data_IF_114693286586
#
_entry.id   IF_114693286586
#
_cell.length_a   1.000
_cell.length_b   1.000
_cell.length_c   1.000
_cell.angle_alpha   90.00
_cell.angle_beta   90.00
_cell.angle_gamma   90.00
#
_symmetry.space_group_name_H-M   'P 1'
#
loop_
_entity.id
_entity.type
_entity.pdbx_description
1 polymer ?
#
# COMPACT_ATOMS: atom_id res chain seq x y z
N UNK A 1 -8.17 3.93 8.84
CA UNK A 1 -6.77 5.14 9.00
C UNK A 1 -5.54 4.08 8.14
N UNK A 2 -4.43 4.31 7.44
CA UNK A 2 -3.41 3.65 7.55
C UNK A 2 -2.25 4.30 8.67
N UNK A 3 -1.44 3.27 9.73
CA UNK A 3 -1.09 4.04 10.00
C UNK A 3 -0.14 2.77 11.03
N UNK A 4 0.85 3.40 11.09
CA UNK A 4 2.01 2.41 11.96
C UNK A 4 2.33 3.60 13.18
N UNK A 5 2.44 3.43 14.72
CA UNK A 5 2.21 4.24 15.46
C UNK A 5 2.74 3.85 16.84
N UNK A 6 3.74 4.18 17.57
CA UNK A 6 4.02 4.60 18.68
C UNK A 6 4.20 5.27 19.80
N UNK A 7 2.94 4.87 21.07
CA UNK A 7 2.40 6.18 21.81
C UNK A 7 3.46 6.41 22.99
N UNK A 8 3.83 7.16 23.65
CA UNK A 8 4.67 7.24 25.18
C UNK A 8 3.54 7.95 26.17
N UNK A 9 3.17 7.51 26.89
CA UNK A 9 2.72 8.27 28.15
C UNK A 9 3.58 8.58 28.95
N UNK A 10 3.78 9.49 29.17
CA UNK A 10 5.12 9.78 30.40
C UNK A 10 4.53 9.84 31.89
N UNK A 11 3.41 10.13 32.02
CA UNK A 11 2.67 9.84 32.94
C UNK A 11 2.78 8.21 33.92
N UNK A 12 2.51 7.53 33.12
CA UNK A 12 2.32 6.08 33.46
C UNK A 12 3.40 5.45 33.15
N UNK A 13 4.46 5.96 32.21
CA UNK A 13 5.57 5.20 31.37
C UNK A 13 5.58 4.45 30.95
N UNK A 14 4.44 3.85 30.25
CA UNK A 14 4.34 3.27 29.25
C UNK A 14 3.89 3.49 27.67
N UNK A 15 4.18 2.45 26.99
CA UNK A 15 3.98 2.91 25.88
C UNK A 15 2.82 1.99 25.28
N UNK A 16 2.48 2.10 23.61
CA UNK A 16 1.87 1.11 22.62
C UNK A 16 2.61 1.51 21.61
N UNK A 17 2.51 0.56 21.05
CA UNK A 17 2.57 0.40 19.39
C UNK A 17 1.63 -0.30 18.56
N UNK A 18 1.28 0.09 17.62
CA UNK A 18 0.33 -0.29 17.05
C UNK A 18 0.24 -0.22 15.22
N UNK A 19 -0.53 -1.22 14.63
CA UNK A 19 -0.60 -1.51 13.55
C UNK A 19 -1.69 -1.30 12.93
N UNK A 20 -2.13 -0.42 11.95
CA UNK A 20 -3.50 -0.63 10.98
C UNK A 20 -3.82 -1.89 10.65
N UNK A 21 -5.20 -2.17 10.63
CA UNK A 21 -5.82 -3.83 10.28
C UNK A 21 -5.11 -4.19 9.21
N UNK A 22 -5.00 -3.46 8.02
CA UNK A 22 -4.27 -4.23 6.99
C UNK A 22 -2.57 -4.47 7.29
N UNK A 23 -1.86 -3.68 7.61
CA UNK A 23 -0.85 -3.52 7.58
C UNK A 23 -0.26 -2.37 6.05
N UNK A 24 -1.12 -1.44 5.70
CA UNK A 24 -0.67 -0.49 5.06
C UNK A 24 1.18 -0.02 5.36
N UNK A 25 0.95 0.58 6.62
CA UNK A 25 1.95 1.21 7.00
C UNK A 25 3.24 0.33 7.61
N UNK A 26 4.27 0.40 7.09
CA UNK A 26 5.02 -1.09 7.78
C UNK A 26 5.21 -0.62 8.95
N UNK A 27 5.73 -1.61 9.69
CA UNK A 27 5.79 -1.81 11.35
C UNK A 27 6.61 -3.25 11.26
N UNK A 28 8.45 -2.88 11.93
CA UNK A 28 9.05 -4.28 12.05
C UNK A 28 9.27 -3.97 13.71
N UNK A 29 9.39 -5.01 14.42
CA UNK A 29 10.23 -5.29 15.78
C UNK A 29 10.93 -6.58 15.89
N UNK A 30 11.50 -6.55 17.05
CA UNK A 30 12.53 -7.66 17.43
C UNK A 30 12.84 -7.15 18.90
N UNK A 31 13.79 -8.02 19.31
CA UNK A 31 13.86 -8.08 20.98
C UNK A 31 15.48 -8.13 20.91
N UNK A 32 16.37 -7.24 21.93
CA UNK A 32 17.68 -6.94 21.93
C UNK A 32 18.12 -8.32 23.00
N UNK A 33 19.44 -8.44 23.19
CA UNK A 33 20.22 -9.36 23.86
C UNK A 33 19.57 -9.16 25.65
N UNK A 34 18.87 -8.21 25.49
CA UNK A 34 18.10 -8.29 27.38
C UNK A 34 17.24 -8.55 27.48
N UNK A 35 16.04 -8.61 26.07
CA UNK A 35 14.98 -8.50 25.74
C UNK A 35 14.10 -7.36 25.83
N UNK A 36 14.65 -6.60 25.56
CA UNK A 36 14.38 -4.96 24.80
C UNK A 36 13.42 -5.05 23.96
N UNK A 37 12.84 -4.94 23.91
CA UNK A 37 11.65 -4.96 22.35
C UNK A 37 11.77 -3.65 21.76
N UNK A 38 12.54 -3.74 20.37
CA UNK A 38 12.55 -2.68 19.79
C UNK A 38 11.98 -2.50 18.32
N UNK A 39 11.71 -1.39 17.72
CA UNK A 39 10.53 -1.07 16.31
C UNK A 39 11.19 -0.16 15.33
N UNK A 40 10.68 -0.26 14.44
CA UNK A 40 11.37 0.90 13.37
C UNK A 40 10.16 -0.03 12.26
N UNK A 41 10.26 0.91 11.26
CA UNK A 41 9.30 1.06 9.71
C UNK A 41 10.35 0.30 9.11
N UNK A 42 11.48 0.53 9.09
CA UNK A 42 11.91 -0.52 8.23
C UNK A 42 13.47 -1.49 8.70
N UNK A 43 13.40 -2.91 7.97
CA UNK A 43 14.11 -3.81 8.82
C UNK A 43 15.18 -3.37 9.40
N UNK A 44 15.90 -3.13 7.68
CA UNK A 44 17.29 -2.82 7.61
C UNK A 44 17.86 -1.83 9.46
N UNK A 45 17.11 -1.13 9.67
CA UNK A 45 17.26 -0.21 11.20
C UNK A 45 17.67 -1.34 12.21
N UNK A 46 16.69 -2.28 11.99
CA UNK A 46 16.64 -3.36 13.19
C UNK A 46 18.09 -4.65 13.26
N UNK A 47 18.89 -4.66 12.33
CA UNK A 47 19.94 -5.12 11.80
C UNK A 47 21.34 -4.83 12.63
N UNK A 48 21.76 -6.11 13.32
CA UNK A 48 22.64 -5.74 14.49
C UNK A 48 22.34 -5.49 15.48
N UNK A 49 21.10 -4.95 16.21
CA UNK A 49 20.26 -4.74 17.34
C UNK A 49 20.01 -6.36 17.89
N UNK A 50 19.22 -6.62 17.29
CA UNK A 50 17.97 -7.61 17.26
C UNK A 50 18.82 -8.98 16.43
N UNK A 51 18.26 -10.38 17.09
CA UNK A 51 18.45 -11.30 15.88
C UNK A 51 17.77 -12.12 15.10
N UNK A 52 16.66 -11.31 15.57
CA UNK A 52 15.04 -12.01 14.90
C UNK A 52 14.81 -10.42 14.15
N UNK A 53 14.17 -10.07 13.46
CA UNK A 53 13.44 -9.06 12.75
C UNK A 53 11.92 -10.04 12.23
N UNK A 54 11.24 -9.15 12.97
CA UNK A 54 9.80 -9.57 12.51
C UNK A 54 8.65 -8.27 11.83
N UNK A 55 7.71 -9.01 11.11
CA UNK A 55 7.03 -8.04 10.92
C UNK A 55 5.98 -8.14 11.89
N UNK A 56 5.39 -6.52 12.69
CA UNK A 56 4.53 -6.17 13.59
C UNK A 56 3.48 -6.28 12.84
N UNK A 57 2.14 -7.71 13.38
CA UNK A 57 0.95 -8.22 13.18
C UNK A 57 0.17 -7.10 12.45
N UNK A 58 -0.57 -7.04 11.44
CA UNK A 58 -1.42 -6.27 11.19
C UNK A 58 -2.82 -6.56 12.07
N UNK A 59 -3.66 -5.18 12.10
CA UNK A 59 -4.89 -5.28 13.37
C UNK A 59 -4.45 -5.38 14.84
N UNK A 60 -3.23 -5.11 15.33
CA UNK A 60 -2.53 -5.66 16.65
C UNK A 60 -2.14 -4.64 17.17
N UNK A 61 -1.86 -4.25 18.32
CA UNK A 61 -1.18 -3.92 19.12
C UNK A 61 -0.26 -4.15 20.38
N UNK A 62 0.96 -3.38 20.49
CA UNK A 62 1.22 -4.36 21.66
C UNK A 62 1.52 -3.11 22.74
N UNK A 63 0.92 -3.92 24.17
CA UNK A 63 1.24 -3.24 25.36
C UNK A 63 1.84 -4.16 26.52
N UNK A 64 2.52 -3.64 27.57
CA UNK A 64 2.64 -4.54 28.61
C UNK A 64 2.91 -5.78 28.12
N UNK A 65 4.01 -5.99 27.43
CA UNK A 65 4.94 -7.01 26.80
C UNK A 65 3.63 -7.99 26.08
N UNK A 66 2.59 -7.50 25.79
CA UNK A 66 1.49 -8.66 24.75
C UNK A 66 1.20 -7.60 23.46
N UNK A 67 1.20 -8.94 22.56
CA UNK A 67 0.48 -8.39 21.15
C UNK A 67 -1.11 -8.74 21.70
N UNK A 68 -1.99 -7.96 21.24
CA UNK A 68 -3.70 -7.77 21.23
C UNK A 68 -3.71 -7.65 19.96
N UNK A 69 -4.76 -8.29 19.29
CA UNK A 69 -5.44 -8.12 18.34
C UNK A 69 -6.91 -7.62 18.42
N UNK A 70 -6.65 -6.28 17.89
CA UNK A 70 -8.09 -5.08 18.26
C UNK A 70 -8.89 -5.54 16.28
N UNK A 71 -8.40 -5.80 15.67
CA UNK A 71 -9.20 -6.62 14.29
C UNK A 71 -8.57 -7.51 13.67
N UNK A 72 -9.34 -8.30 13.00
CA UNK A 72 -9.18 -8.88 12.40
C UNK A 72 -10.04 -9.15 10.92
N UNK A 73 -9.28 -8.75 10.02
CA UNK A 73 -10.13 -8.52 8.87
C UNK A 73 -10.79 -9.76 8.16
N UNK A 74 -9.55 -10.59 8.16
CA UNK A 74 -10.17 -12.22 7.62
C UNK A 74 -11.13 -12.80 8.49
N UNK A 75 -11.48 -12.40 9.93
CA UNK A 75 -12.20 -13.49 10.70
C UNK A 75 -13.71 -12.57 10.04
N UNK A 76 -14.55 -14.14 9.63
CA UNK A 76 -16.15 -13.65 9.00
C UNK A 76 -16.95 -14.26 10.13
N UNK A 77 -17.66 -13.57 10.88
CA UNK A 77 -18.81 -14.14 11.88
C UNK A 77 -19.99 -14.33 10.95
N UNK A 78 -20.34 -13.76 10.03
CA UNK A 78 -21.43 -13.79 9.48
C UNK A 78 -21.52 -13.32 8.11
N UNK A 79 -22.11 -14.29 7.12
CA UNK A 79 -22.28 -13.68 5.78
C UNK A 79 -23.75 -12.68 5.22
N UNK A 80 -23.90 -12.16 4.64
CA UNK A 80 -24.66 -11.46 4.26
C UNK A 80 -25.62 -12.27 3.80
N UNK A 81 -27.51 -11.80 3.58
CA UNK A 81 -27.92 -12.73 2.79
C UNK A 81 -28.36 -11.70 1.72
N UNK A 82 -27.82 -10.62 1.38
CA UNK A 82 -28.22 -9.82 0.36
C UNK A 82 -27.91 -10.56 -1.27
N UNK A 83 -29.14 -10.34 -2.11
CA UNK A 83 -29.12 -10.07 -3.46
C UNK A 83 -28.09 -9.80 -4.33
N UNK A 84 -27.61 -10.06 -5.47
CA UNK A 84 -26.85 -9.94 -5.82
C UNK A 84 -26.38 -8.66 -6.26
N UNK A 85 -27.88 -8.10 -6.47
CA UNK A 85 -28.08 -6.31 -6.67
C UNK A 85 -27.57 -5.91 -6.03
N UNK A 86 -27.91 -6.38 -4.56
CA UNK A 86 -27.75 -5.13 -3.19
C UNK A 86 -26.22 -5.36 -2.90
N UNK A 87 -25.73 -6.50 -3.30
CA UNK A 87 -24.11 -6.73 -3.09
C UNK A 87 -23.48 -6.06 -4.33
N UNK A 88 -23.62 -5.82 -5.15
CA UNK A 88 -23.14 -4.86 -6.42
C UNK A 88 -23.05 -3.21 -6.30
N UNK A 89 -24.07 -3.16 -5.48
CA UNK A 89 -24.53 -1.67 -5.24
C UNK A 89 -23.94 -1.18 -3.72
N UNK A 90 -23.54 -1.81 -3.11
CA UNK A 90 -22.65 -1.87 -1.62
C UNK A 90 -20.95 -1.97 -2.42
N UNK A 91 -20.38 -2.51 -2.74
CA UNK A 91 -19.38 -2.81 -3.29
C UNK A 91 -18.84 -1.57 -4.80
N UNK A 92 -20.13 -1.05 -5.45
CA UNK A 92 -19.91 0.24 -6.05
C UNK A 92 -19.55 1.11 -5.04
N UNK A 93 -20.58 1.61 -3.93
CA UNK A 93 -20.60 2.84 -3.33
C UNK A 93 -19.27 2.42 -2.20
N UNK A 94 -19.00 1.56 -1.59
CA UNK A 94 -17.75 1.49 -1.02
C UNK A 94 -16.57 2.12 -1.77
N UNK A 95 -16.63 1.29 -2.85
CA UNK A 95 -15.14 1.71 -3.68
C UNK A 95 -15.19 2.72 -4.14
N UNK A 96 -16.30 3.38 -4.70
CA UNK A 96 -15.97 4.98 -4.99
C UNK A 96 -16.11 5.94 -3.81
N UNK A 97 -16.60 5.92 -2.63
CA UNK A 97 -16.47 6.06 -1.08
C UNK A 97 -14.55 5.95 -0.56
N UNK A 98 -14.08 5.04 -1.18
CA UNK A 98 -12.68 4.43 -0.60
C UNK A 98 -11.54 5.27 -1.71
N UNK A 99 -12.12 5.42 -2.67
CA UNK A 99 -11.19 6.30 -3.84
C UNK A 99 -11.44 7.58 -3.48
N UNK A 100 -12.74 8.45 -2.97
CA UNK A 100 -12.85 9.87 -2.74
C UNK A 100 -12.04 10.10 -1.44
N UNK A 101 -12.01 9.05 -0.32
CA UNK A 101 -11.46 9.30 0.41
C UNK A 101 -9.56 9.42 0.19
N UNK A 102 -9.15 8.77 -0.58
CA UNK A 102 -7.85 8.90 -0.66
C UNK A 102 -7.54 10.39 -1.91
N UNK A 103 -8.07 11.08 -2.88
CA UNK A 103 -8.08 12.30 -2.90
C UNK A 103 -7.75 12.89 -2.14
N UNK A 104 -8.43 13.20 -0.85
CA UNK A 104 -7.70 14.41 0.15
C UNK A 104 -6.42 13.95 0.71
N UNK A 105 -5.64 15.09 -0.41
CA UNK A 105 -4.16 15.19 -0.35
C UNK A 105 -3.42 16.19 -0.01
N UNK A 106 -2.91 16.93 0.29
CA UNK A 106 -2.04 18.00 0.53
C UNK A 106 -0.52 18.08 -0.67
N UNK A 107 -0.30 17.02 -1.20
CA UNK A 107 0.04 16.92 -2.05
C UNK A 107 -0.21 16.44 -3.82
N UNK A 108 -0.07 16.77 -4.90
CA UNK A 108 0.10 16.20 -6.33
C UNK A 108 -0.20 14.67 -6.05
N UNK A 109 -1.77 14.27 -6.46
CA UNK A 109 -2.26 12.85 -6.81
C UNK A 109 -1.58 12.42 -7.92
N UNK A 110 -1.41 11.19 -8.03
CA UNK A 110 -0.77 10.50 -9.81
C UNK A 110 -0.97 9.67 -9.38
N UNK A 111 -1.57 8.69 -10.58
CA UNK A 111 -2.36 7.33 -10.74
C UNK A 111 -1.28 6.66 -11.73
N UNK A 112 -1.09 5.52 -11.14
CA UNK A 112 -0.46 4.47 -11.64
C UNK A 112 -1.70 3.24 -12.49
N UNK A 113 -1.36 3.60 -14.13
CA UNK A 113 -2.43 2.99 -14.74
C UNK A 113 -1.69 1.89 -15.56
N UNK A 114 -1.89 0.79 -14.97
CA UNK A 114 -1.61 -0.36 -16.04
C UNK A 114 -2.66 -0.64 -17.60
N UNK A 115 -3.85 0.06 -17.61
CA UNK A 115 -4.94 -0.55 -18.00
C UNK A 115 -5.27 -2.21 -18.05
N UNK A 116 -5.38 -2.36 -16.68
CA UNK A 116 -5.95 -3.77 -15.83
C UNK A 116 -7.40 -3.49 -15.25
N UNK A 117 -8.30 -3.59 -14.98
CA UNK A 117 -9.20 -3.63 -14.50
C UNK A 117 -9.39 -3.07 -13.10
N UNK A 118 -8.59 -3.14 -12.32
CA UNK A 118 -8.43 -2.83 -10.58
C UNK A 118 -8.17 -1.22 -11.24
N UNK A 119 -6.85 -1.00 -11.75
CA UNK A 119 -6.24 0.30 -12.27
C UNK A 119 -7.05 1.30 -12.71
N UNK A 120 -7.49 0.76 -13.74
CA UNK A 120 -8.72 1.68 -15.24
C UNK A 120 -9.64 2.01 -14.28
N UNK A 121 -10.28 0.98 -13.11
CA UNK A 121 -11.76 1.27 -12.42
C UNK A 121 -10.98 2.30 -11.31
N UNK A 122 -10.30 2.31 -10.55
CA UNK A 122 -9.81 3.55 -9.79
C UNK A 122 -9.38 4.77 -10.40
N UNK A 123 -8.85 4.54 -11.27
CA UNK A 123 -9.06 6.25 -12.11
C UNK A 123 -9.56 6.70 -13.02
N UNK A 124 -10.93 5.69 -13.56
CA UNK A 124 -11.93 6.46 -13.70
C UNK A 124 -13.10 7.03 -12.87
N UNK A 125 -12.67 6.30 -11.49
CA UNK A 125 -13.70 6.92 -10.30
C UNK A 125 -13.00 8.45 -10.08
N UNK A 126 -11.51 8.26 -9.65
CA UNK A 126 -10.95 8.92 -9.41
C UNK A 126 -11.40 10.80 -10.24
N UNK A 127 -11.14 10.14 -11.74
CA UNK A 127 -11.55 11.67 -12.73
C UNK A 127 -12.95 11.71 -13.07
N UNK A 128 -14.13 11.84 -12.51
CA UNK A 128 -15.52 11.39 -11.96
C UNK A 128 -15.66 12.43 -11.23
N UNK A 129 -15.06 12.06 -10.05
CA UNK A 129 -14.67 12.80 -8.62
C UNK A 129 -13.74 14.28 -8.65
N UNK A 130 -13.15 14.57 -9.89
CA UNK A 130 -11.97 15.74 -9.74
C UNK A 130 -12.28 16.64 -11.25
N UNK A 131 -12.37 18.01 -10.60
CA UNK A 131 -12.40 18.73 -11.41
C UNK A 131 -11.71 19.18 -12.52
N UNK A 132 -10.41 18.50 -12.59
CA UNK A 132 -9.51 19.11 -13.69
C UNK A 132 -9.07 17.56 -14.01
N UNK A 133 -8.35 17.22 -14.98
CA UNK A 133 -7.81 15.86 -15.64
C UNK A 133 -6.97 15.81 -14.59
N UNK A 134 -6.80 14.55 -13.70
CA UNK A 134 -5.96 13.42 -13.46
C UNK A 134 -4.57 13.59 -13.82
N UNK A 135 -3.74 12.99 -13.65
CA UNK A 135 -2.72 12.69 -13.81
C UNK A 135 -2.42 11.19 -13.84
N UNK A 136 -2.52 10.31 -14.84
CA UNK A 136 -2.37 9.06 -14.90
C UNK A 136 -0.33 8.62 -15.45
N UNK A 137 0.16 7.81 -14.84
CA UNK A 137 1.38 6.78 -15.48
C UNK A 137 1.72 5.18 -15.55
N UNK A 138 2.11 5.18 -16.71
CA UNK A 138 2.33 3.84 -17.05
C UNK A 138 3.45 3.48 -17.32
N UNK A 139 4.27 2.41 -17.37
CA UNK A 139 5.82 1.45 -17.45
C UNK A 139 5.55 0.66 -18.44
N UNK A 140 6.46 0.63 -19.45
CA UNK A 140 6.76 -0.72 -20.08
C UNK A 140 7.71 -0.49 -20.54
N UNK A 141 8.71 -1.89 -20.97
CA UNK A 141 9.57 -2.05 -21.58
C UNK A 141 10.18 -2.13 -22.99
N UNK A 142 8.77 -1.36 -23.75
CA UNK A 142 9.02 -1.42 -25.03
C UNK A 142 7.57 -0.28 -25.18
N UNK A 143 7.52 0.53 -26.75
CA UNK A 143 6.34 0.92 -27.13
C UNK A 143 5.33 -0.21 -27.71
N UNK A 144 5.35 -1.28 -27.95
CA UNK A 144 4.24 -1.94 -28.19
C UNK A 144 4.09 -2.69 -27.13
N UNK A 145 4.37 -2.68 -25.96
CA UNK A 145 3.74 -2.99 -24.15
C UNK A 145 2.58 -3.42 -24.76
N UNK A 146 2.06 -4.24 -24.55
CA UNK A 146 0.41 -4.57 -24.28
C UNK A 146 -0.42 -4.10 -23.10
N UNK A 147 0.23 -3.37 -22.20
CA UNK A 147 -0.18 -2.96 -20.59
C UNK A 147 -0.27 -1.19 -21.14
N UNK A 148 1.08 -0.85 -22.05
CA UNK A 148 0.89 0.62 -22.57
C UNK A 148 -0.20 0.78 -23.57
N UNK A 149 -0.54 0.08 -24.03
CA UNK A 149 -1.71 -0.13 -25.43
C UNK A 149 -3.15 0.43 -24.31
N UNK A 150 -3.43 -0.58 -23.51
CA UNK A 150 -4.70 -0.38 -22.72
C UNK A 150 -4.33 0.45 -22.19
N UNK A 151 -3.42 0.91 -21.53
CA UNK A 151 -3.54 2.02 -20.23
C UNK A 151 -3.57 3.27 -20.98
N UNK A 152 -3.36 3.28 -22.84
CA UNK A 152 -3.19 4.81 -22.69
C UNK A 152 -4.84 4.63 -23.68
N UNK A 153 -5.30 3.63 -23.68
CA UNK A 153 -7.23 4.00 -24.38
C UNK A 153 -7.77 4.13 -23.24
N UNK A 154 -7.58 3.78 -21.81
CA UNK A 154 -8.32 4.17 -20.94
C UNK A 154 -8.03 5.85 -20.52
N UNK A 155 -6.67 6.04 -20.48
CA UNK A 155 -6.61 7.08 -20.25
C UNK A 155 -6.97 8.11 -21.30
N UNK A 156 -7.20 7.92 -22.48
CA UNK A 156 -8.17 8.58 -23.92
C UNK A 156 -9.10 8.42 -22.95
N UNK A 157 -9.96 7.40 -22.42
CA UNK A 157 -11.63 7.72 -22.50
C UNK A 157 -11.95 8.42 -21.49
N UNK A 158 -10.65 8.37 -20.36
CA UNK A 158 -10.85 9.17 -18.80
C UNK A 158 -10.64 10.82 -19.03
N UNK A 159 -9.52 10.97 -20.59
CA UNK A 159 -9.25 12.22 -20.36
C UNK A 159 -8.21 13.04 -19.40
N UNK A 160 -7.61 11.96 -19.23
CA UNK A 160 -6.03 12.40 -18.21
C UNK A 160 -5.00 12.55 -19.16
N UNK A 161 -4.21 13.66 -17.73
CA UNK A 161 -3.15 13.83 -18.08
C UNK A 161 -2.14 12.38 -18.16
N UNK A 162 -1.92 11.80 -19.33
CA UNK A 162 -1.17 10.56 -19.27
C UNK A 162 0.45 10.70 -19.66
N UNK A 163 1.03 10.12 -18.83
CA UNK A 163 2.40 9.88 -19.25
C UNK A 163 3.05 8.39 -19.45
N UNK A 164 3.28 7.79 -20.36
CA UNK A 164 3.95 6.59 -20.45
C UNK A 164 6.02 6.81 -20.01
N UNK A 165 6.20 5.93 -19.61
CA UNK A 165 7.70 5.81 -19.03
C UNK A 165 8.10 4.75 -19.64
N UNK A 166 9.46 4.34 -20.86
CA UNK A 166 9.60 3.68 -21.86
C UNK A 166 10.83 2.82 -20.78
N UNK A 167 11.43 1.76 -20.16
CA UNK A 167 12.54 1.46 -19.79
C UNK A 167 13.05 0.32 -20.35
N UNK A 168 14.48 0.21 -20.28
CA UNK A 168 15.00 -1.15 -20.97
C UNK A 168 15.07 -2.08 -19.98
N UNK A 169 15.70 -3.23 -20.95
CA UNK A 169 16.40 -4.13 -19.68
C UNK A 169 17.17 -3.98 -18.49
N UNK A 170 18.05 -3.08 -19.27
CA UNK A 170 19.61 -2.61 -18.42
C UNK A 170 19.15 -1.69 -17.49
N UNK A 171 17.83 -1.05 -17.46
CA UNK A 171 17.48 -0.05 -16.67
C UNK A 171 16.92 -0.60 -15.33
N UNK A 172 15.89 -2.27 -15.70
CA UNK A 172 15.90 -3.00 -14.76
C UNK A 172 17.10 -3.33 -13.94
N UNK A 173 17.93 -3.90 -14.64
CA UNK A 173 18.91 -5.27 -14.27
C UNK A 173 19.74 -4.06 -13.02
N UNK A 174 20.17 -2.47 -13.46
CA UNK A 174 20.38 -1.80 -13.13
C UNK A 174 19.95 -1.08 -11.45
N UNK A 175 18.42 -1.32 -11.48
CA UNK A 175 17.58 -1.05 -10.41
C UNK A 175 17.36 -1.97 -9.64
N UNK A 176 17.38 -3.05 -9.97
CA UNK A 176 17.62 -4.02 -8.61
C UNK A 176 18.17 -4.20 -7.79
N UNK A 177 19.35 -4.04 -7.45
CA UNK A 177 20.16 -3.98 -6.31
C UNK A 177 19.91 -2.70 -5.19
N UNK A 178 19.55 -1.43 -5.83
CA UNK A 178 19.66 -0.58 -5.21
C UNK A 178 17.76 -0.42 -4.72
N UNK A 179 17.26 -1.01 -5.81
CA UNK A 179 15.44 -1.07 -4.98
C UNK A 179 15.24 -2.09 -3.82
N UNK A 180 16.26 -3.19 -3.86
CA UNK A 180 16.39 -4.23 -2.68
C UNK A 180 16.95 -3.62 -1.72
N UNK A 181 18.02 -2.52 -1.92
CA UNK A 181 18.33 -2.00 -0.70
C UNK A 181 17.30 -0.91 -0.14
N UNK A 182 16.56 -0.14 -1.07
CA UNK A 182 16.05 0.81 -0.82
C UNK A 182 14.71 0.23 -0.02
N UNK A 183 14.10 -0.54 -0.04
CA UNK A 183 12.98 -1.20 0.22
C UNK A 183 13.13 -2.18 1.67
N UNK A 184 14.18 -2.75 1.56
CA UNK A 184 14.55 -3.73 2.90
C UNK A 184 13.95 -5.17 2.76
N UNK A 185 13.19 -5.75 1.74
CA UNK A 185 12.73 -6.75 1.36
C UNK A 185 13.03 -7.59 -0.31
N UNK A 186 12.99 -8.53 -0.27
CA UNK A 186 13.37 -9.77 -0.87
C UNK A 186 11.97 -9.79 -1.92
N UNK A 187 10.93 -9.66 -1.21
CA UNK A 187 9.47 -10.34 -2.10
C UNK A 187 9.44 -9.90 -3.14
N UNK A 188 8.97 -10.61 -4.23
CA UNK A 188 9.61 -10.69 -5.83
C UNK A 188 8.58 -9.61 -6.38
N UNK A 189 6.93 -9.86 -5.79
CA UNK A 189 5.96 -8.91 -5.94
C UNK A 189 6.20 -7.45 -5.59
N UNK A 190 6.73 -7.01 -5.00
CA UNK A 190 7.18 -5.33 -4.45
C UNK A 190 8.15 -4.93 -5.13
N UNK A 191 9.43 -6.11 -5.25
CA UNK A 191 10.63 -5.53 -5.94
C UNK A 191 10.22 -5.20 -8.08
N UNK A 192 9.20 -5.87 -8.22
CA UNK A 192 8.72 -5.74 -9.55
C UNK A 192 8.01 -4.52 -9.83
N UNK A 193 7.16 -4.16 -8.90
CA UNK A 193 6.32 -2.91 -8.71
C UNK A 193 6.88 -1.61 -8.29
N UNK A 194 8.31 -1.84 -7.89
CA UNK A 194 9.02 -0.83 -6.94
C UNK A 194 10.12 -0.20 -8.26
N UNK A 195 10.64 -1.55 -9.09
CA UNK A 195 11.53 -1.46 -10.48
C UNK A 195 10.99 -0.43 -11.57
#
# INVERSE_FOLDING_TARGET
AEFACILYDGRQKKFIAARDPIGIRPLYYGYDGNGTILFASEPKNLVGLTDKILPFPPGHYYCDGKFVCYCDIAAVDHVLPDDLETVCANIHDKLVAGVKKRLVADAKVGFLLSGGLDSSLVCAIAARESEKPIRTFAIGMSEDAIDLKYAKQVADYIHSDHTEVIISREDVLAALEPVVELLGTFDITTIRASI
#
